data_IF_429716221085
#
_entry.id   IF_429716221085
#
_cell.length_a   1.000
_cell.length_b   1.000
_cell.length_c   1.000
_cell.angle_alpha   90.00
_cell.angle_beta   90.00
_cell.angle_gamma   90.00
#
_symmetry.space_group_name_H-M   'P 1'
#
loop_
_entity.id
_entity.type
_entity.pdbx_description
1 polymer ?
#
# COMPACT_ATOMS: atom_id res chain seq x y z
N UNK A 1 13.95 12.46 -4.29
CA UNK A 1 14.22 13.44 -4.92
C UNK A 1 15.42 12.18 -6.19
N UNK A 2 15.30 12.30 -7.71
CA UNK A 2 16.60 11.86 -8.57
C UNK A 2 17.97 11.41 -7.84
N UNK A 3 18.52 10.34 -8.12
CA UNK A 3 19.74 10.13 -7.51
C UNK A 3 19.70 9.65 -5.90
N UNK A 4 18.83 9.35 -5.46
CA UNK A 4 18.40 8.36 -4.27
C UNK A 4 18.28 7.21 -4.84
N UNK A 5 18.86 6.28 -4.09
CA UNK A 5 18.59 4.81 -4.58
C UNK A 5 17.73 4.15 -3.12
N UNK A 6 16.50 3.49 -3.71
CA UNK A 6 15.54 2.48 -2.80
C UNK A 6 16.15 1.73 -1.46
N UNK A 7 17.74 1.52 -1.34
CA UNK A 7 17.99 1.21 -0.33
C UNK A 7 18.50 2.48 0.96
N UNK A 8 18.60 3.48 0.00
CA UNK A 8 19.09 4.78 0.97
C UNK A 8 17.67 5.35 1.75
N UNK A 9 16.57 4.75 0.95
CA UNK A 9 15.04 5.15 1.31
C UNK A 9 14.73 4.39 2.66
N UNK A 10 15.01 3.17 2.62
CA UNK A 10 14.51 2.12 3.50
C UNK A 10 15.45 2.49 4.56
N UNK A 11 17.10 3.10 4.94
CA UNK A 11 17.81 3.47 5.66
C UNK A 11 17.12 4.14 6.87
N UNK A 12 16.89 5.81 5.70
CA UNK A 12 15.93 6.41 6.55
C UNK A 12 15.06 6.23 6.84
N UNK A 13 13.86 5.86 6.52
CA UNK A 13 13.09 4.83 7.36
C UNK A 13 13.08 4.39 8.44
N UNK A 14 13.75 3.70 7.90
CA UNK A 14 14.49 2.64 9.24
C UNK A 14 14.77 3.37 10.06
N UNK A 15 15.52 4.26 10.59
CA UNK A 15 16.36 5.30 11.14
C UNK A 15 15.03 6.38 11.92
N UNK A 16 14.03 6.82 10.96
CA UNK A 16 13.28 7.22 11.74
C UNK A 16 11.97 6.42 12.56
N UNK A 17 11.87 5.45 11.73
CA UNK A 17 10.86 4.09 12.54
C UNK A 17 11.68 4.24 14.10
N UNK A 18 12.85 3.68 13.96
CA UNK A 18 13.58 2.92 15.34
C UNK A 18 13.76 4.26 16.21
N UNK A 19 14.36 5.35 15.66
CA UNK A 19 15.58 6.35 16.79
C UNK A 19 14.12 7.40 17.03
N UNK A 20 13.33 7.76 16.19
CA UNK A 20 12.40 9.11 16.18
C UNK A 20 10.59 8.80 16.57
N UNK A 21 10.41 7.64 16.33
CA UNK A 21 8.97 7.14 16.28
C UNK A 21 9.03 5.75 17.25
N UNK A 22 9.59 5.66 18.23
CA UNK A 22 10.36 4.61 18.98
C UNK A 22 8.96 3.56 18.48
N UNK A 23 9.15 2.96 17.23
CA UNK A 23 8.33 1.68 17.10
C UNK A 23 8.92 0.67 16.28
N UNK A 24 8.48 -0.15 16.18
CA UNK A 24 9.19 -1.39 15.23
C UNK A 24 8.56 -1.03 13.97
N UNK A 25 9.79 -1.15 13.31
CA UNK A 25 9.27 -1.53 11.63
C UNK A 25 8.80 -3.21 11.42
N UNK A 26 6.94 -3.24 10.67
CA UNK A 26 6.96 -4.20 10.57
C UNK A 26 7.01 -5.22 9.70
N UNK A 27 7.69 -4.55 8.86
CA UNK A 27 8.18 -5.62 7.55
C UNK A 27 9.39 -6.11 7.56
N UNK A 28 10.24 -5.56 8.66
CA UNK A 28 11.83 -6.52 9.05
C UNK A 28 11.57 -7.76 9.76
N UNK A 29 12.12 -8.75 8.96
CA UNK A 29 11.47 -9.90 9.39
C UNK A 29 10.55 -10.64 9.23
N UNK A 30 9.64 -9.90 8.27
CA UNK A 30 8.10 -10.65 7.94
C UNK A 30 8.34 -11.68 6.89
N UNK A 31 7.36 -13.22 6.85
CA UNK A 31 7.50 -14.07 6.21
C UNK A 31 8.30 -14.71 6.06
N UNK A 32 9.03 -15.31 7.23
CA UNK A 32 10.30 -15.96 7.19
C UNK A 32 8.98 -17.67 7.20
N UNK A 33 9.56 -18.43 6.12
CA UNK A 33 8.87 -19.74 6.45
C UNK A 33 10.36 -20.68 5.28
N UNK A 34 10.32 -22.21 5.51
CA UNK A 34 11.15 -23.01 4.87
C UNK A 34 11.58 -22.56 3.31
N UNK A 35 12.48 -22.75 3.21
CA UNK A 35 13.14 -22.49 1.82
C UNK A 35 13.12 -20.73 1.25
N UNK A 36 12.17 -20.03 2.06
CA UNK A 36 11.98 -18.48 1.80
C UNK A 36 12.58 -17.44 2.92
N UNK A 37 13.39 -16.96 3.10
CA UNK A 37 13.94 -15.89 3.51
C UNK A 37 12.87 -14.86 3.97
N UNK A 38 13.20 -14.54 5.56
CA UNK A 38 12.32 -13.06 5.51
C UNK A 38 12.58 -11.87 5.32
N UNK A 39 11.97 -11.02 4.93
CA UNK A 39 11.80 -9.65 4.35
C UNK A 39 12.94 -9.31 5.20
N UNK A 40 13.81 -8.22 4.45
CA UNK A 40 15.27 -7.94 4.99
C UNK A 40 15.45 -6.14 5.57
N UNK A 41 13.81 -5.52 4.77
CA UNK A 41 13.89 -4.28 5.10
C UNK A 41 12.66 -3.53 5.76
N UNK A 42 12.74 -2.16 6.11
CA UNK A 42 11.59 -1.86 7.06
C UNK A 42 10.21 -1.52 6.26
N UNK A 43 10.45 -0.92 5.28
CA UNK A 43 9.83 -0.31 3.76
C UNK A 43 9.66 -1.10 2.69
N UNK A 44 8.73 -1.23 1.55
CA UNK A 44 8.55 -1.38 -0.01
C UNK A 44 8.48 -0.24 -0.26
N UNK A 45 9.50 -0.89 -1.16
CA UNK A 45 9.54 1.02 -2.70
C UNK A 45 9.45 -0.35 -3.80
N UNK A 46 7.99 0.13 -4.23
CA UNK A 46 7.51 -0.11 -5.76
C UNK A 46 7.62 0.80 -6.53
N UNK A 47 8.39 0.65 -7.55
CA UNK A 47 8.60 1.27 -8.54
C UNK A 47 8.59 1.52 -10.42
N UNK A 48 7.43 2.47 -10.70
CA UNK A 48 6.99 2.10 -12.34
C UNK A 48 6.14 0.96 -12.41
N UNK A 49 6.46 0.06 -13.04
CA UNK A 49 6.00 -1.39 -12.92
C UNK A 49 5.98 -2.79 -11.85
N UNK A 50 6.59 -2.30 -11.16
CA UNK A 50 6.53 -2.69 -9.77
C UNK A 50 5.17 -2.63 -8.91
N UNK A 51 3.98 -3.69 -9.17
CA UNK A 51 3.23 -3.34 -8.32
C UNK A 51 2.57 -2.91 -6.75
N UNK A 52 3.27 -3.63 -5.90
CA UNK A 52 3.89 -3.95 -4.47
C UNK A 52 5.43 -4.71 -4.24
N UNK A 53 5.09 -4.41 -2.61
CA UNK A 53 6.14 -5.43 -1.98
C UNK A 53 7.53 -4.87 -2.82
N UNK A 54 7.38 -3.97 -3.34
CA UNK A 54 9.20 -3.76 -4.10
C UNK A 54 10.22 -3.86 -3.11
N UNK A 55 11.55 -4.60 -3.28
CA UNK A 55 12.42 -4.68 -2.21
C UNK A 55 13.57 -3.52 -2.61
N UNK A 56 13.48 -2.87 -1.67
CA UNK A 56 14.74 -1.77 -1.55
C UNK A 56 15.76 -2.36 -1.80
N UNK A 57 16.80 -1.41 -2.34
CA UNK A 57 17.96 -2.12 -3.32
C UNK A 57 18.95 -0.72 -3.61
N UNK A 58 20.33 -0.84 -3.99
CA UNK A 58 21.28 0.38 -4.00
C UNK A 58 21.41 0.18 -5.95
N UNK A 59 20.85 -0.73 -5.83
CA UNK A 59 20.89 -1.14 -7.99
C UNK A 59 19.72 -0.47 -8.16
N UNK A 60 18.55 0.09 -7.65
CA UNK A 60 17.75 0.97 -8.07
C UNK A 60 17.83 2.40 -7.59
N UNK A 61 18.72 3.18 -8.52
CA UNK A 61 18.52 4.36 -8.58
C UNK A 61 17.15 5.24 -9.28
N UNK A 62 16.61 6.60 -8.45
CA UNK A 62 15.57 6.29 -8.88
C UNK A 62 15.74 8.21 -9.75
N UNK A 63 15.16 8.13 -10.52
CA UNK A 63 15.09 8.76 -11.68
C UNK A 63 13.99 10.11 -11.99
N UNK A 64 14.31 10.73 -12.71
CA UNK A 64 13.12 12.13 -12.85
C UNK A 64 12.16 11.33 -14.19
N UNK A 65 10.84 11.43 -13.61
CA UNK A 65 9.78 10.38 -14.19
C UNK A 65 9.30 9.46 -13.49
N UNK A 66 10.09 8.79 -12.66
CA UNK A 66 9.82 7.54 -11.73
C UNK A 66 8.55 8.06 -11.23
N UNK A 67 7.53 6.84 -11.01
CA UNK A 67 6.70 7.19 -10.20
C UNK A 67 7.09 5.81 -8.78
N UNK A 68 7.19 6.15 -7.61
CA UNK A 68 7.07 5.54 -6.67
C UNK A 68 5.95 5.48 -5.39
N UNK A 69 5.84 3.95 -5.16
CA UNK A 69 5.20 3.85 -3.85
C UNK A 69 5.89 3.58 -2.85
N UNK A 70 5.81 4.09 -1.61
CA UNK A 70 6.67 3.64 -0.33
C UNK A 70 5.65 3.33 0.66
N UNK A 71 5.87 1.75 1.26
CA UNK A 71 4.94 1.29 1.79
C UNK A 71 5.46 1.32 3.10
N UNK A 72 4.82 1.81 4.12
CA UNK A 72 5.73 1.84 5.89
C UNK A 72 4.43 1.09 6.77
N UNK A 73 5.16 0.28 7.08
CA UNK A 73 4.28 -0.66 8.40
C UNK A 73 5.03 -1.09 10.07
N UNK A 74 4.68 -0.07 10.92
CA UNK A 74 5.37 0.29 12.10
C UNK A 74 4.21 -0.71 13.38
N UNK A 75 4.90 -0.92 14.37
CA UNK A 75 4.20 -1.39 15.47
C UNK A 75 4.80 -0.52 16.36
N UNK A 76 3.54 -0.10 17.17
CA UNK A 76 3.39 0.93 18.65
C UNK A 76 2.97 0.78 19.74
N UNK A 77 3.48 0.22 20.57
CA UNK A 77 2.62 0.03 22.16
C UNK A 77 1.27 -1.45 21.43
N UNK A 78 1.96 -2.06 20.44
CA UNK A 78 1.32 -3.59 20.07
C UNK A 78 0.68 -3.73 19.12
N UNK A 79 0.46 -1.77 18.15
CA UNK A 79 -0.44 -2.19 17.69
C UNK A 79 -0.17 -1.89 15.68
N UNK A 80 -0.29 -2.61 15.48
CA UNK A 80 -0.09 -1.91 13.74
C UNK A 80 -0.24 -0.93 13.06
N UNK A 81 0.53 -0.06 12.44
CA UNK A 81 -0.23 1.35 11.63
C UNK A 81 0.57 1.06 10.56
N UNK A 82 -0.24 0.94 9.16
CA UNK A 82 0.00 0.71 8.07
C UNK A 82 -0.50 1.94 7.10
N UNK A 83 0.60 2.40 6.04
CA UNK A 83 0.40 3.73 5.19
C UNK A 83 1.32 3.04 4.15
N UNK A 84 0.88 3.66 3.01
CA UNK A 84 1.55 3.84 2.06
C UNK A 84 0.97 5.28 1.16
N UNK A 85 1.88 5.84 -0.09
CA UNK A 85 2.02 6.84 -0.74
C UNK A 85 2.88 6.89 -2.06
N UNK A 86 2.07 7.45 -2.94
CA UNK A 86 2.47 7.48 -4.01
C UNK A 86 3.11 8.94 -4.69
N UNK A 87 4.71 8.81 -4.85
CA UNK A 87 5.19 10.01 -5.18
C UNK A 87 5.90 10.12 -6.55
N UNK A 88 5.91 11.49 -7.13
CA UNK A 88 6.31 11.62 -8.46
C UNK A 88 8.24 12.36 -8.14
N UNK A 89 9.12 11.15 -9.10
CA UNK A 89 9.99 11.78 -8.75
C UNK A 89 10.76 12.57 -9.73
N UNK A 90 10.95 13.59 -9.45
CA UNK A 90 11.08 14.85 -9.29
C UNK A 90 10.13 15.97 -9.98
N UNK A 91 8.71 15.96 -9.92
CA UNK A 91 7.89 16.54 -9.91
C UNK A 91 6.84 16.40 -11.18
N UNK A 92 7.68 16.17 -12.07
CA UNK A 92 6.81 15.50 -13.34
C UNK A 92 7.24 14.03 -14.03
N UNK A 93 5.99 13.66 -14.89
CA UNK A 93 6.16 11.78 -14.80
C UNK A 93 5.14 11.82 -16.33
N UNK A 94 5.67 10.70 -17.12
CA UNK A 94 4.53 10.79 -18.09
C UNK A 94 3.13 11.02 -17.67
N UNK A 95 2.03 11.12 -19.05
CA UNK A 95 0.78 11.32 -18.91
C UNK A 95 0.14 10.31 -18.40
N UNK A 96 0.71 9.19 -18.65
CA UNK A 96 0.06 7.52 -18.44
C UNK A 96 -0.04 7.22 -17.05
N UNK A 97 1.35 8.00 -16.52
CA UNK A 97 2.24 7.45 -14.89
C UNK A 97 0.75 8.09 -13.72
N UNK A 98 0.66 9.58 -14.46
CA UNK A 98 -0.03 10.63 -13.55
C UNK A 98 -1.17 9.80 -13.75
N UNK A 99 -1.80 9.94 -14.85
CA UNK A 99 -3.58 9.26 -14.65
C UNK A 99 -3.37 8.64 -13.76
N UNK A 100 -2.58 7.00 -14.12
CA UNK A 100 -2.32 6.20 -13.05
C UNK A 100 -2.23 6.42 -11.98
N UNK A 101 -1.75 7.03 -11.24
CA UNK A 101 -1.67 7.69 -9.82
C UNK A 101 -2.74 8.42 -9.10
N UNK A 102 -3.68 9.20 -10.50
CA UNK A 102 -5.05 10.18 -9.74
C UNK A 102 -6.16 8.71 -10.16
N UNK A 103 -5.80 8.17 -10.60
CA UNK A 103 -7.16 7.28 -10.92
C UNK A 103 -7.11 6.16 -9.31
N UNK A 104 -5.95 5.88 -9.14
CA UNK A 104 -5.75 4.83 -7.73
C UNK A 104 -6.33 5.91 -6.78
N UNK A 105 -5.70 7.02 -6.38
CA UNK A 105 -5.66 7.66 -5.42
C UNK A 105 -7.59 8.47 -5.25
N UNK A 106 -8.39 8.64 -6.90
CA UNK A 106 -9.34 8.40 -6.73
C UNK A 106 -10.28 7.36 -6.50
N UNK A 107 -10.08 6.07 -6.68
CA UNK A 107 -10.48 4.82 -6.28
C UNK A 107 -10.37 4.53 -5.26
N UNK A 108 -9.70 4.89 -4.65
CA UNK A 108 -9.79 4.95 -2.98
C UNK A 108 -10.30 5.48 -2.29
N UNK A 109 -10.63 6.99 -2.38
CA UNK A 109 -11.63 7.96 -2.00
C UNK A 109 -13.38 7.40 -2.33
N UNK A 110 -13.35 6.83 -3.30
CA UNK A 110 -14.32 5.74 -3.79
C UNK A 110 -14.82 4.84 -2.62
N UNK A 111 -13.68 4.06 -2.66
CA UNK A 111 -13.75 2.87 -1.70
C UNK A 111 -14.29 3.32 -0.45
N UNK A 112 -13.94 4.71 0.24
CA UNK A 112 -13.82 5.30 1.39
C UNK A 112 -14.92 5.85 1.58
N UNK A 113 -15.59 6.58 0.85
CA UNK A 113 -16.94 7.06 1.26
C UNK A 113 -17.97 6.07 0.87
N UNK A 114 -17.92 4.70 0.75
CA UNK A 114 -19.12 3.84 0.65
C UNK A 114 -19.29 2.95 2.51
N UNK A 115 -17.41 3.45 3.01
CA UNK A 115 -17.71 2.85 4.66
C UNK A 115 -18.59 4.05 5.86
N UNK A 116 -19.84 3.30 6.25
CA UNK A 116 -20.73 3.58 6.95
C UNK A 116 -20.97 2.28 7.78
N UNK A 117 -21.85 2.45 9.13
CA UNK A 117 -22.32 1.35 9.65
C UNK A 117 -23.76 0.60 8.38
N UNK A 118 -23.99 -0.40 8.47
CA UNK A 118 -24.65 -1.18 7.46
C UNK A 118 -24.07 -1.28 5.84
N UNK A 119 -22.90 -0.84 5.40
CA UNK A 119 -22.66 -1.24 4.38
C UNK A 119 -21.61 -2.39 4.64
N UNK A 120 -21.50 -3.37 3.20
CA UNK A 120 -20.47 -3.98 3.17
C UNK A 120 -18.96 -4.00 2.87
N UNK A 121 -18.00 -5.18 2.64
CA UNK A 121 -17.02 -5.19 2.12
C UNK A 121 -16.62 -5.01 1.07
N UNK A 122 -18.04 -6.06 0.57
CA UNK A 122 -18.59 -6.08 -1.50
C UNK A 122 -18.42 -4.39 -1.64
N UNK A 123 -19.18 -3.57 -0.87
CA UNK A 123 -19.60 -2.55 -1.41
C UNK A 123 -18.27 -1.46 -1.88
N UNK A 124 -17.09 -1.43 -1.36
CA UNK A 124 -15.88 -0.91 -1.52
C UNK A 124 -15.06 -1.42 -2.14
N UNK A 125 -15.23 -2.49 -2.33
CA UNK A 125 -15.11 -3.33 -4.09
C UNK A 125 -15.45 -2.94 -5.02
N UNK A 126 -16.77 -2.87 -4.96
CA UNK A 126 -17.80 -2.61 -6.09
C UNK A 126 -17.44 -1.15 -6.69
N UNK A 127 -17.38 -0.05 -5.66
CA UNK A 127 -16.99 1.04 -5.62
C UNK A 127 -16.12 1.49 -6.46
N UNK A 128 -14.82 0.67 -5.96
CA UNK A 128 -13.65 0.70 -6.90
C UNK A 128 -13.67 0.54 -7.92
N UNK A 129 -14.14 -0.88 -8.44
CA UNK A 129 -13.69 -1.60 -9.41
C UNK A 129 -14.11 -0.98 -10.67
N UNK A 130 -15.67 -0.89 -10.32
CA UNK A 130 -16.70 0.35 -11.28
C UNK A 130 -15.83 1.93 -11.51
N UNK A 131 -15.27 2.82 -10.87
CA UNK A 131 -15.11 3.67 -11.45
C UNK A 131 -13.18 3.13 -12.27
N UNK A 132 -12.34 2.31 -11.54
CA UNK A 132 -10.68 1.73 -12.42
C UNK A 132 -11.73 1.29 -13.90
N UNK A 133 -12.36 0.52 -14.35
CA UNK A 133 -12.78 0.33 -15.14
C UNK A 133 -13.43 0.82 -16.56
N UNK A 134 -14.21 1.94 -15.39
CA UNK A 134 -14.82 3.05 -16.13
C UNK A 134 -13.38 4.18 -16.61
N UNK A 135 -12.35 4.47 -15.87
CA UNK A 135 -11.12 5.01 -16.36
C UNK A 135 -10.15 4.21 -17.75
N UNK A 136 -10.57 2.46 -17.71
CA UNK A 136 -9.65 1.67 -18.72
C UNK A 136 -8.56 1.18 -17.99
N UNK A 137 -8.39 1.57 -16.36
CA UNK A 137 -7.55 0.26 -15.84
C UNK A 137 -8.52 -0.79 -15.23
N UNK A 138 -7.13 -1.86 -15.01
CA UNK A 138 -7.74 -2.92 -14.55
C UNK A 138 -7.39 -2.78 -13.43
N UNK A 139 -8.45 -4.17 -12.18
CA UNK A 139 -8.31 -3.55 -10.84
C UNK A 139 -6.95 -4.92 -10.60
N UNK A 140 -6.00 -4.76 -9.55
CA UNK A 140 -5.08 -6.11 -9.18
C UNK A 140 -6.44 -7.59 -8.33
N UNK A 141 -6.11 -8.37 -8.75
CA UNK A 141 -6.92 -9.24 -7.90
C UNK A 141 -6.07 -10.40 -7.09
N UNK A 142 -5.03 -10.34 -6.86
CA UNK A 142 -3.37 -11.08 -6.42
C UNK A 142 -3.26 -10.24 -4.93
N UNK A 143 -3.78 -9.10 -4.77
CA UNK A 143 -3.71 -8.40 -3.29
C UNK A 143 -4.69 -7.57 -2.96
N UNK A 144 -5.06 -7.52 -1.73
CA UNK A 144 -6.08 -6.50 -1.29
C UNK A 144 -5.72 -5.84 -0.21
N UNK A 145 -6.49 -5.34 0.24
CA UNK A 145 -6.42 -4.49 1.99
C UNK A 145 -7.26 -5.69 2.82
N UNK A 146 -6.52 -5.59 4.13
CA UNK A 146 -6.97 -5.96 5.33
C UNK A 146 -7.26 -5.55 6.41
N UNK A 147 -8.12 -6.33 7.78
CA UNK A 147 -7.77 -5.89 8.70
C UNK A 147 -6.77 -5.74 9.85
N UNK A 148 -6.57 -5.05 10.44
CA UNK A 148 -5.18 -4.26 11.05
C UNK A 148 -5.35 -4.37 12.76
N UNK A 149 -4.35 -4.58 13.17
CA UNK A 149 -4.67 -4.29 14.66
C UNK A 149 -3.80 -5.01 15.78
N UNK A 150 -3.41 -5.30 16.46
CA UNK A 150 -2.45 -6.26 16.95
C UNK A 150 -1.79 -7.62 16.35
N UNK A 151 -2.12 -7.92 15.05
CA UNK A 151 -2.32 -8.74 13.77
C UNK A 151 -2.01 -7.42 12.57
N UNK A 152 -0.54 -8.05 11.98
CA UNK A 152 -0.64 -7.24 10.91
C UNK A 152 -1.81 -7.55 9.53
N UNK A 153 -1.99 -8.95 9.24
CA UNK A 153 -2.70 -8.79 8.58
C UNK A 153 -3.70 -10.25 8.76
N UNK A 154 -4.78 -9.52 8.98
CA UNK A 154 -6.43 -10.00 10.03
C UNK A 154 -7.00 -10.15 9.05
N UNK A 155 -8.24 -10.42 9.52
CA UNK A 155 -10.15 -10.40 8.80
C UNK A 155 -10.85 -9.02 8.73
N UNK A 156 -10.91 -8.76 8.05
CA UNK A 156 -11.55 -9.22 6.72
C UNK A 156 -10.58 -8.57 5.66
N UNK A 157 -10.53 -9.62 4.47
CA UNK A 157 -10.13 -9.33 2.97
C UNK A 157 -10.73 -8.30 2.76
N UNK A 158 -10.45 -6.71 2.58
CA UNK A 158 -11.21 -6.16 1.50
C UNK A 158 -10.21 -5.82 0.21
N UNK A 159 -11.10 -6.82 -0.21
CA UNK A 159 -10.93 -6.94 -1.70
C UNK A 159 -11.35 -5.39 -2.75
N UNK A 160 -10.71 -4.94 -3.77
CA UNK A 160 -10.52 -3.72 -4.42
C UNK A 160 -11.54 -4.49 -6.04
N UNK A 161 -12.62 -5.45 -6.00
CA UNK A 161 -13.09 -5.18 -6.29
C UNK A 161 -14.86 -6.48 -5.78
N UNK A 162 -15.41 -6.36 -6.27
CA UNK A 162 -16.92 -6.99 -5.74
C UNK A 162 -18.65 -6.63 -6.54
N UNK A 163 -19.21 -7.09 -5.32
CA UNK A 163 -20.48 -7.00 -5.90
C UNK A 163 -20.74 -5.92 -4.56
N UNK A 164 -21.88 -5.34 -4.94
CA UNK A 164 -22.95 -4.80 -3.90
C UNK A 164 -23.44 -5.51 -3.00
N UNK A 165 -23.52 -5.27 -1.77
CA UNK A 165 -24.08 -6.21 -0.75
C UNK A 165 -24.15 -7.45 -0.61
N UNK A 166 -22.55 -7.90 -0.63
CA UNK A 166 -21.95 -9.09 -0.44
C UNK A 166 -20.70 -8.52 0.72
N UNK A 167 -20.23 -9.96 1.06
CA UNK A 167 -19.56 -10.09 2.35
C UNK A 167 -19.92 -9.46 3.64
N UNK A 168 -18.91 -8.93 4.64
CA UNK A 168 -18.55 -9.04 6.20
C UNK A 168 -19.64 -7.29 5.95
N UNK A 169 -21.08 -7.28 6.90
CA UNK A 169 -21.40 -5.96 6.78
C UNK A 169 -20.75 -5.21 8.12
N UNK A 170 -20.49 -3.61 7.48
CA UNK A 170 -19.51 -2.75 8.54
C UNK A 170 -20.48 -2.37 9.52
N UNK A 171 -19.81 -2.28 10.71
CA UNK A 171 -20.48 -2.26 12.21
C UNK A 171 -19.32 -0.94 13.05
N UNK A 172 -20.30 -0.08 13.78
CA UNK A 172 -19.30 0.84 14.60
C UNK A 172 -17.86 0.43 15.73
N UNK A 173 -17.10 1.25 14.84
CA UNK A 173 -15.94 0.41 16.00
C UNK A 173 -14.96 -0.29 15.18
N UNK A 174 -15.27 -0.67 14.05
CA UNK A 174 -14.57 -1.49 12.89
C UNK A 174 -13.32 -0.47 12.31
#
# INVERSE_FOLDING_TARGET
>A
KPGVSTLELDTICHDYIVNKQEAIPACLGYGAAPGRPAFQHAICTSVNHVVCHGIPTDAKVLKKGDILNIDVTVIKDGYHGDTNMMYVIGGETTIMADRLCKVAQEAMYRGIETVKPGSTIGDIGAAIQKYVESERFGVVREYCGHGIGTVFHDEPQVLHYGQNNTGMVLEEGM
#
